data_IF_456860615831
#
_entry.id   IF_456860615831
#
_cell.length_a   1.000
_cell.length_b   1.000
_cell.length_c   1.000
_cell.angle_alpha   90.00
_cell.angle_beta   90.00
_cell.angle_gamma   90.00
#
_symmetry.space_group_name_H-M   'P 1'
#
loop_
_entity.id
_entity.type
_entity.pdbx_description
1 polymer ?
#
# COMPACT_ATOMS: atom_id res chain seq x y z
N UNK A 1 -36.96 25.86 -34.75
CA UNK A 1 -38.36 25.16 -34.85
C UNK A 1 -38.60 23.78 -34.65
N UNK A 2 -38.72 23.15 -33.84
CA UNK A 2 -39.77 22.09 -34.26
C UNK A 2 -39.59 21.23 -32.70
N UNK A 3 -40.59 21.89 -31.68
CA UNK A 3 -41.16 21.13 -30.25
C UNK A 3 -41.93 19.48 -30.45
N UNK A 4 -41.76 18.86 -29.77
CA UNK A 4 -42.37 17.72 -29.44
C UNK A 4 -42.86 17.91 -27.86
N UNK A 5 -43.99 17.81 -27.54
CA UNK A 5 -44.18 17.63 -26.19
C UNK A 5 -45.23 16.43 -25.67
N UNK A 6 -45.18 16.03 -24.56
CA UNK A 6 -46.45 15.13 -23.79
C UNK A 6 -46.26 13.62 -23.72
N UNK A 7 -46.03 12.76 -23.33
CA UNK A 7 -47.60 12.54 -21.75
C UNK A 7 -47.25 12.69 -20.39
N UNK A 8 -47.24 12.91 -19.33
CA UNK A 8 -48.01 12.75 -18.19
C UNK A 8 -48.93 11.86 -18.07
N UNK A 9 -48.62 10.83 -17.64
CA UNK A 9 -50.25 9.94 -17.34
C UNK A 9 -49.80 9.34 -15.56
N UNK A 10 -51.24 10.20 -15.28
CA UNK A 10 -51.36 10.31 -13.78
C UNK A 10 -52.61 9.01 -13.93
N UNK A 11 -52.56 8.30 -12.64
CA UNK A 11 -53.11 7.39 -12.55
C UNK A 11 -53.99 7.20 -11.15
N UNK A 12 -55.01 7.42 -10.86
CA UNK A 12 -56.29 7.61 -10.28
C UNK A 12 -56.52 6.65 -8.99
N UNK A 13 -56.83 7.27 -8.13
CA UNK A 13 -56.67 6.42 -6.56
C UNK A 13 -58.15 5.48 -6.94
N UNK A 14 -57.96 3.92 -6.26
CA UNK A 14 -59.26 3.20 -5.63
C UNK A 14 -59.17 2.99 -4.46
N UNK A 15 -60.09 3.65 -3.80
CA UNK A 15 -60.67 3.49 -2.70
C UNK A 15 -61.47 2.06 -2.33
N UNK A 16 -60.91 1.02 -1.10
CA UNK A 16 -61.35 -0.48 -0.83
C UNK A 16 -60.67 -0.55 0.55
N UNK A 17 -60.74 -1.28 1.55
CA UNK A 17 -61.73 -1.21 2.31
C UNK A 17 -61.31 -2.04 3.72
N UNK A 18 -62.10 -1.59 4.94
CA UNK A 18 -61.59 -2.07 6.15
C UNK A 18 -61.82 -3.08 6.28
N UNK A 19 -60.75 -3.97 6.68
CA UNK A 19 -60.52 -5.46 7.65
C UNK A 19 -59.62 -5.34 9.18
N UNK A 20 -60.54 -6.21 9.76
CA UNK A 20 -60.44 -6.23 11.18
C UNK A 20 -58.88 -6.11 12.26
N UNK A 21 -58.91 -5.70 12.42
CA UNK A 21 -57.66 -6.07 14.07
C UNK A 21 -57.40 -7.29 14.60
N UNK A 22 -56.20 -7.52 14.07
CA UNK A 22 -55.90 -8.69 15.18
C UNK A 22 -54.67 -8.13 15.92
N UNK A 23 -54.85 -7.77 17.31
CA UNK A 23 -54.28 -7.63 18.36
C UNK A 23 -52.94 -8.73 18.67
N UNK A 24 -52.02 -8.29 18.79
CA UNK A 24 -50.56 -9.15 18.50
C UNK A 24 -50.51 -9.63 20.03
N UNK A 25 -50.09 -10.81 20.68
CA UNK A 25 -49.97 -10.92 21.67
C UNK A 25 -49.07 -10.44 22.74
N UNK A 26 -48.56 -10.08 24.14
CA UNK A 26 -47.84 -9.28 24.81
C UNK A 26 -46.42 -10.26 24.54
N UNK A 27 -45.58 -9.47 24.20
CA UNK A 27 -44.19 -9.93 24.32
C UNK A 27 -43.74 -10.14 25.75
N UNK A 28 -43.34 -11.47 26.13
CA UNK A 28 -42.75 -12.13 27.23
C UNK A 28 -41.89 -10.89 27.78
N UNK A 29 -41.75 -10.37 28.55
CA UNK A 29 -40.28 -9.41 28.59
C UNK A 29 -38.86 -10.73 29.68
N UNK A 30 -38.49 -11.24 28.82
CA UNK A 30 -37.27 -11.85 29.07
C UNK A 30 -36.51 -11.15 30.11
N UNK A 31 -36.83 -11.75 31.72
CA UNK A 31 -36.04 -11.26 33.07
C UNK A 31 -34.61 -10.96 32.58
N UNK A 32 -33.78 -10.03 32.78
CA UNK A 32 -32.53 -9.73 32.90
C UNK A 32 -32.40 -10.42 33.99
N UNK A 33 -31.19 -11.81 33.99
CA UNK A 33 -31.04 -12.12 35.01
C UNK A 33 -29.94 -11.45 35.33
N UNK A 34 -29.69 -11.53 37.17
CA UNK A 34 -29.26 -10.25 37.26
C UNK A 34 -27.51 -11.26 37.59
N UNK A 35 -26.47 -10.75 37.14
CA UNK A 35 -25.26 -11.20 37.28
C UNK A 35 -24.51 -10.12 38.16
N UNK A 36 -24.06 -11.23 39.15
CA UNK A 36 -23.38 -10.45 40.15
C UNK A 36 -22.02 -9.41 40.14
N UNK A 37 -22.39 -8.23 40.01
CA UNK A 37 -20.68 -7.33 39.75
C UNK A 37 -19.73 -7.79 40.49
N UNK A 38 -18.42 -8.49 39.86
CA UNK A 38 -17.59 -9.02 40.23
C UNK A 38 -16.31 -8.12 40.36
N UNK A 39 -15.80 -7.42 41.28
CA UNK A 39 -14.63 -6.53 41.43
C UNK A 39 -13.39 -7.05 40.67
N UNK A 40 -12.88 -6.22 40.08
CA UNK A 40 -12.18 -6.42 38.68
C UNK A 40 -10.61 -7.44 40.16
N UNK A 41 -10.53 -6.76 41.64
CA UNK A 41 -9.56 -7.40 42.09
C UNK A 41 -9.76 -8.81 42.70
N UNK A 42 -11.19 -9.05 42.07
CA UNK A 42 -11.57 -10.78 41.94
C UNK A 42 -11.80 -11.61 41.50
N UNK A 43 -10.93 -11.13 40.15
CA UNK A 43 -10.83 -12.11 38.85
C UNK A 43 -9.36 -12.35 38.61
N UNK A 44 -9.84 -14.29 38.25
CA UNK A 44 -8.74 -14.82 38.32
C UNK A 44 -7.38 -13.92 37.38
N UNK A 45 -6.31 -14.20 37.46
CA UNK A 45 -5.02 -13.47 36.91
C UNK A 45 -4.93 -14.48 35.50
N UNK A 46 -5.44 -13.83 34.51
CA UNK A 46 -5.56 -14.56 33.18
C UNK A 46 -4.16 -14.27 32.53
N UNK A 47 -3.02 -15.08 32.75
CA UNK A 47 -1.77 -14.80 32.14
C UNK A 47 -2.65 -14.24 30.68
N UNK A 48 -1.96 -12.93 30.14
CA UNK A 48 -1.64 -12.66 29.21
C UNK A 48 -1.40 -13.90 28.06
N UNK A 49 -1.94 -14.17 27.21
CA UNK A 49 -1.36 -15.07 26.12
C UNK A 49 0.13 -14.55 25.63
N UNK A 50 0.91 -15.58 25.92
CA UNK A 50 2.36 -15.24 25.06
C UNK A 50 2.21 -15.11 23.71
N UNK A 51 2.49 -13.51 23.67
CA UNK A 51 2.20 -12.83 22.22
C UNK A 51 2.57 -13.79 20.82
N UNK A 52 2.04 -14.36 20.23
CA UNK A 52 1.76 -15.39 19.16
C UNK A 52 2.65 -13.90 18.27
N UNK A 53 2.00 -13.03 17.78
CA UNK A 53 1.76 -11.97 16.76
C UNK A 53 3.10 -11.59 16.99
N UNK A 54 4.07 -11.62 17.80
CA UNK A 54 4.98 -10.90 17.71
C UNK A 54 6.34 -12.01 16.90
N UNK A 55 5.95 -13.13 17.75
CA UNK A 55 7.18 -14.57 17.55
C UNK A 55 6.43 -14.56 15.31
N UNK A 56 5.23 -14.68 15.34
CA UNK A 56 4.65 -14.65 13.86
C UNK A 56 5.56 -13.57 12.78
N UNK A 57 5.47 -12.26 12.96
CA UNK A 57 5.68 -11.19 12.69
C UNK A 57 6.91 -11.38 12.31
N UNK A 58 8.20 -11.62 13.67
CA UNK A 58 9.60 -11.84 13.06
C UNK A 58 9.84 -13.10 12.31
N UNK A 59 9.10 -14.22 12.25
CA UNK A 59 9.02 -15.66 11.37
C UNK A 59 8.77 -15.20 10.31
N UNK A 60 8.30 -14.37 9.94
CA UNK A 60 7.39 -14.14 8.62
C UNK A 60 8.51 -12.66 8.26
N UNK A 61 9.20 -11.88 8.70
CA UNK A 61 10.09 -10.89 8.48
C UNK A 61 11.65 -11.43 8.00
N UNK A 62 11.96 -12.77 8.98
CA UNK A 62 12.86 -13.69 8.39
C UNK A 62 13.05 -13.77 7.38
N UNK A 63 11.78 -15.04 7.15
CA UNK A 63 11.26 -15.39 5.61
C UNK A 63 11.16 -14.65 4.83
N UNK A 64 11.08 -12.92 4.65
CA UNK A 64 11.05 -12.32 3.55
C UNK A 64 12.70 -11.68 3.42
N UNK A 65 13.79 -11.78 4.50
CA UNK A 65 14.73 -10.98 3.91
C UNK A 65 15.38 -12.04 3.23
N UNK A 66 15.53 -13.37 3.38
CA UNK A 66 16.26 -14.38 3.00
C UNK A 66 15.61 -14.70 1.64
N UNK A 67 13.82 -14.97 1.52
CA UNK A 67 13.78 -14.63 0.12
C UNK A 67 13.85 -13.33 -0.88
N UNK A 68 13.85 -12.21 -0.17
CA UNK A 68 14.70 -11.00 -0.91
C UNK A 68 15.93 -11.27 -1.42
N UNK A 69 17.03 -11.60 -0.45
CA UNK A 69 18.05 -11.60 -0.88
C UNK A 69 18.38 -12.39 -2.28
N UNK A 70 17.63 -13.68 -2.26
CA UNK A 70 17.60 -14.48 -3.46
C UNK A 70 17.24 -13.93 -4.84
N UNK A 71 15.97 -13.21 -4.34
CA UNK A 71 15.31 -12.40 -5.04
C UNK A 71 15.34 -11.37 -6.13
N UNK A 72 14.27 -10.84 -6.64
CA UNK A 72 14.81 -9.64 -7.45
C UNK A 72 13.59 -8.65 -7.17
N UNK A 73 14.15 -7.44 -7.29
CA UNK A 73 13.26 -6.12 -7.26
C UNK A 73 13.44 -5.12 -8.31
N UNK A 74 11.96 -5.11 -8.44
CA UNK A 74 11.44 -4.08 -9.86
C UNK A 74 11.02 -3.04 -8.91
N UNK A 75 11.53 -1.95 -9.51
CA UNK A 75 11.49 -0.15 -9.37
C UNK A 75 10.60 0.31 -9.69
N UNK A 76 9.44 0.67 -9.58
CA UNK A 76 8.00 1.68 -10.53
C UNK A 76 8.71 2.78 -10.39
N UNK A 77 8.66 3.37 -11.73
CA UNK A 77 8.67 4.40 -11.68
C UNK A 77 8.13 5.49 -12.11
N UNK A 78 7.54 6.71 -11.70
CA UNK A 78 5.91 6.94 -12.15
C UNK A 78 5.65 8.42 -13.08
N UNK A 79 4.99 7.95 -13.63
CA UNK A 79 4.58 8.91 -14.74
C UNK A 79 3.67 9.88 -14.93
N UNK A 80 3.02 9.55 -14.31
CA UNK A 80 1.93 10.82 -13.59
C UNK A 80 1.00 11.11 -14.92
N UNK A 81 0.44 10.15 -15.28
CA UNK A 81 -0.08 9.99 -16.93
C UNK A 81 -1.67 10.94 -16.45
N UNK A 82 -1.89 10.50 -15.46
CA UNK A 82 -3.46 11.24 -15.33
C UNK A 82 -3.67 12.45 -15.31
N UNK A 83 -2.64 13.01 -14.58
CA UNK A 83 -2.84 14.34 -14.07
C UNK A 83 -2.08 15.25 -15.16
N UNK A 84 -1.30 14.12 -16.03
CA UNK A 84 -0.96 15.19 -17.25
C UNK A 84 -2.13 15.38 -18.74
N UNK A 85 -2.50 14.02 -18.51
CA UNK A 85 -3.58 14.07 -19.50
C UNK A 85 -4.89 14.95 -19.27
N UNK A 86 -5.33 15.64 -17.48
CA UNK A 86 -6.04 16.25 -17.20
C UNK A 86 -6.02 17.76 -17.54
N UNK A 87 -4.71 18.25 -17.73
CA UNK A 87 -4.00 19.43 -17.75
C UNK A 87 -4.26 19.16 -19.30
N UNK A 88 -3.77 18.82 -20.21
CA UNK A 88 -4.01 19.03 -21.66
C UNK A 88 -5.36 19.32 -22.01
N UNK A 89 -5.92 18.15 -21.67
CA UNK A 89 -7.60 18.04 -21.54
C UNK A 89 -8.57 19.61 -21.45
N UNK A 90 -7.55 20.18 -20.21
CA UNK A 90 -7.61 21.53 -19.85
C UNK A 90 -6.91 22.93 -20.71
N UNK A 91 -6.31 22.65 -22.22
CA UNK A 91 -5.59 23.38 -22.90
C UNK A 91 -4.03 23.69 -21.58
N UNK A 92 -3.73 23.34 -20.84
CA UNK A 92 -3.02 23.58 -20.11
C UNK A 92 -1.27 22.95 -20.40
N UNK A 93 -1.24 23.46 -21.62
CA UNK A 93 0.14 22.34 -22.16
C UNK A 93 1.49 22.73 -21.44
N UNK A 94 1.68 24.01 -21.07
CA UNK A 94 2.87 24.35 -20.51
C UNK A 94 3.38 23.48 -19.51
N UNK A 95 2.14 23.60 -18.18
CA UNK A 95 2.05 22.92 -16.78
C UNK A 95 2.31 21.45 -17.31
N UNK A 96 1.35 20.98 -18.20
CA UNK A 96 1.56 19.30 -18.51
C UNK A 96 3.31 19.31 -19.23
N UNK A 97 3.58 19.96 -19.69
CA UNK A 97 5.00 19.32 -20.42
C UNK A 97 6.19 19.64 -19.33
N UNK A 98 5.50 20.77 -18.06
CA UNK A 98 6.40 21.03 -16.49
C UNK A 98 6.63 19.35 -15.93
N UNK A 99 5.36 18.65 -15.60
CA UNK A 99 5.16 17.80 -14.96
C UNK A 99 5.81 16.86 -15.32
N UNK A 100 5.48 16.55 -16.67
CA UNK A 100 6.40 15.25 -17.29
C UNK A 100 7.80 15.50 -17.29
N UNK A 101 8.62 16.73 -17.19
CA UNK A 101 9.79 17.28 -17.50
C UNK A 101 10.38 16.90 -16.55
N UNK A 102 9.34 17.13 -14.58
CA UNK A 102 10.07 16.82 -13.43
C UNK A 102 9.69 15.40 -13.02
N UNK A 103 8.48 14.89 -13.88
CA UNK A 103 8.69 12.92 -13.83
C UNK A 103 9.65 12.83 -14.31
N UNK A 104 10.29 12.61 -15.18
CA UNK A 104 11.28 11.88 -16.29
C UNK A 104 12.82 12.44 -15.26
N UNK A 105 13.23 13.52 -15.05
CA UNK A 105 14.03 13.89 -14.04
C UNK A 105 14.31 13.06 -12.60
N UNK A 106 13.19 13.14 -12.00
CA UNK A 106 12.81 12.34 -10.80
C UNK A 106 12.84 10.40 -11.27
N UNK A 107 12.20 10.29 -12.34
CA UNK A 107 12.97 8.73 -12.23
C UNK A 107 13.91 8.41 -12.98
N UNK A 108 14.84 9.29 -13.50
CA UNK A 108 16.51 9.31 -14.35
C UNK A 108 17.11 9.15 -13.02
N UNK A 109 16.99 9.94 -11.61
CA UNK A 109 17.36 10.25 -10.47
C UNK A 109 17.86 8.87 -9.64
N UNK A 110 16.23 8.40 -9.45
CA UNK A 110 16.14 7.51 -9.00
C UNK A 110 16.88 6.11 -9.39
N UNK A 111 16.58 5.51 -11.15
CA UNK A 111 17.16 4.99 -11.72
C UNK A 111 18.85 4.91 -11.15
N UNK A 112 19.44 6.22 -11.63
CA UNK A 112 20.57 6.18 -11.09
C UNK A 112 20.78 5.50 -9.77
N UNK A 113 20.36 5.75 -9.02
CA UNK A 113 20.51 5.80 -7.52
C UNK A 113 20.74 4.52 -7.27
N UNK A 114 19.49 3.56 -7.91
CA UNK A 114 19.41 2.01 -7.63
C UNK A 114 20.72 1.68 -8.41
N UNK A 115 20.66 1.89 -9.51
CA UNK A 115 22.18 1.30 -10.80
C UNK A 115 23.34 1.38 -9.64
N UNK A 116 23.97 2.55 -8.95
CA UNK A 116 24.91 2.53 -8.41
C UNK A 116 25.42 1.82 -7.14
N UNK A 117 23.85 2.38 -6.65
CA UNK A 117 24.10 1.69 -4.87
C UNK A 117 23.28 0.70 -4.67
N UNK A 118 22.57 0.44 -4.57
CA UNK A 118 22.07 -0.85 -4.57
C UNK A 118 22.46 -1.94 -4.70
N UNK A 119 22.89 -2.81 -4.33
CA UNK A 119 23.46 -4.21 -3.95
C UNK A 119 23.33 -5.36 -3.90
N UNK A 120 21.80 -5.08 -2.64
CA UNK A 120 21.17 -6.38 -2.22
C UNK A 120 20.79 -7.41 -3.18
N UNK A 121 20.51 -7.20 -4.05
CA UNK A 121 19.84 -8.25 -5.08
C UNK A 121 19.44 -7.77 -6.50
N UNK A 122 19.35 -8.22 -7.46
CA UNK A 122 19.37 -7.80 -9.11
C UNK A 122 17.65 -6.89 -9.10
N UNK A 123 18.17 -5.63 -9.62
CA UNK A 123 17.31 -4.82 -10.01
C UNK A 123 16.91 -4.40 -11.50
N UNK A 124 15.23 -4.23 -11.21
CA UNK A 124 14.71 -3.67 -12.72
C UNK A 124 13.94 -2.59 -12.86
N UNK A 125 13.60 -2.35 -13.67
CA UNK A 125 12.82 -1.19 -13.64
C UNK A 125 11.23 -1.32 -14.43
N UNK A 126 10.14 -0.78 -14.28
CA UNK A 126 9.23 -0.58 -15.42
C UNK A 126 8.37 0.77 -14.50
N UNK A 127 7.42 1.38 -15.64
CA UNK A 127 6.83 2.51 -15.53
C UNK A 127 5.66 2.12 -14.61
N UNK A 128 5.03 2.78 -13.89
CA UNK A 128 3.74 3.27 -13.24
C UNK A 128 2.68 2.71 -14.01
N UNK A 129 2.49 2.83 -15.33
CA UNK A 129 1.02 2.39 -15.83
C UNK A 129 1.21 0.52 -16.09
N UNK A 130 2.04 0.39 -15.85
CA UNK A 130 2.13 -1.32 -16.01
C UNK A 130 1.96 -2.04 -15.08
N UNK A 131 1.19 -1.51 -14.05
CA UNK A 131 1.12 -2.15 -12.58
C UNK A 131 0.36 -3.41 -12.51
N UNK A 132 -0.75 -3.54 -13.41
CA UNK A 132 -1.41 -4.80 -13.79
C UNK A 132 -0.77 -5.58 -14.56
N UNK A 133 0.31 -5.51 -15.07
CA UNK A 133 0.97 -6.74 -16.11
C UNK A 133 1.90 -7.30 -15.27
N UNK A 134 2.56 -6.25 -14.33
CA UNK A 134 3.84 -6.41 -13.13
C UNK A 134 2.30 -7.96 -11.91
N UNK A 135 1.51 -7.16 -11.70
CA UNK A 135 0.78 -8.23 -10.84
C UNK A 135 0.41 -9.80 -11.29
N UNK A 136 0.32 -9.47 -12.39
CA UNK A 136 -0.33 -10.45 -13.80
C UNK A 136 0.91 -11.07 -13.67
N UNK A 137 1.95 -10.88 -13.55
CA UNK A 137 3.59 -11.91 -13.71
C UNK A 137 3.72 -11.64 -15.58
N UNK A 138 3.08 -10.53 -16.24
CA UNK A 138 3.64 -10.36 -17.29
C UNK A 138 4.20 -9.23 -17.73
N UNK A 139 6.13 -10.04 -17.47
CA UNK A 139 7.15 -9.01 -18.06
C UNK A 139 7.40 -8.73 -19.34
N UNK A 140 6.69 -9.02 -20.42
CA UNK A 140 7.31 -9.00 -22.07
C UNK A 140 7.17 -7.78 -22.12
N UNK A 141 8.09 -6.97 -22.72
CA UNK A 141 7.93 -5.41 -22.89
C UNK A 141 7.94 -4.47 -22.01
N UNK A 142 8.08 -4.56 -20.97
CA UNK A 142 7.52 -3.67 -19.97
C UNK A 142 8.71 -3.10 -19.18
N UNK A 143 9.65 -3.86 -19.32
CA UNK A 143 11.15 -3.84 -18.26
C UNK A 143 11.82 -3.00 -19.24
N UNK A 144 12.50 -2.15 -18.53
CA UNK A 144 13.37 -0.80 -18.92
C UNK A 144 14.93 -1.14 -19.13
N UNK A 145 15.11 -0.27 -20.32
CA UNK A 145 16.23 -0.64 -20.50
C UNK A 145 17.52 0.60 -19.53
N UNK A 146 18.64 0.95 -20.16
CA UNK A 146 19.23 1.66 -19.25
C UNK A 146 18.87 3.28 -19.96
N UNK A 147 18.45 3.53 -20.79
CA UNK A 147 17.77 5.37 -20.46
C UNK A 147 16.16 4.84 -20.25
N UNK A 148 15.93 4.09 -19.97
CA UNK A 148 14.51 3.71 -19.37
C UNK A 148 13.44 3.72 -20.69
N UNK A 149 13.51 3.19 -21.63
CA UNK A 149 12.67 2.32 -22.56
C UNK A 149 12.41 1.16 -22.46
N UNK A 150 10.98 0.94 -22.80
CA UNK A 150 11.09 -0.57 -23.20
C UNK A 150 11.20 -1.34 -23.63
N UNK A 151 12.29 -2.50 -23.21
CA UNK A 151 12.81 -3.37 -24.08
C UNK A 151 12.50 -4.93 -23.58
N UNK A 152 11.87 -5.63 -24.90
CA UNK A 152 11.16 -6.71 -24.76
C UNK A 152 12.22 -8.11 -24.66
N UNK A 153 13.73 -7.86 -24.24
CA UNK A 153 14.63 -8.90 -24.40
C UNK A 153 15.10 -8.62 -22.99
N UNK A 154 14.51 -8.11 -21.94
CA UNK A 154 14.51 -8.10 -20.78
C UNK A 154 13.49 -8.67 -19.85
N UNK A 155 13.87 -9.56 -19.53
CA UNK A 155 12.77 -10.33 -18.71
C UNK A 155 13.34 -10.69 -16.80
N UNK A 156 12.66 -10.38 -15.83
CA UNK A 156 13.72 -10.80 -14.33
C UNK A 156 13.23 -12.19 -14.45
N UNK A 157 14.03 -12.99 -13.94
CA UNK A 157 14.12 -14.54 -13.53
C UNK A 157 13.27 -15.06 -12.87
N UNK A 158 12.87 -16.25 -13.24
CA UNK A 158 12.07 -16.35 -12.35
C UNK A 158 12.05 -16.88 -10.55
N UNK A 159 12.28 -16.26 -10.07
CA UNK A 159 12.62 -15.80 -8.57
C UNK A 159 11.74 -14.65 -8.04
N UNK A 160 11.67 -14.85 -6.48
CA UNK A 160 10.66 -13.90 -5.73
C UNK A 160 11.00 -12.31 -5.79
N UNK A 161 9.72 -11.79 -6.45
CA UNK A 161 9.75 -10.63 -6.89
C UNK A 161 9.43 -9.85 -5.79
N UNK A 162 10.02 -8.58 -5.37
CA UNK A 162 9.26 -7.35 -4.52
C UNK A 162 9.43 -6.11 -5.42
N UNK A 163 8.67 -5.17 -4.83
CA UNK A 163 8.52 -3.92 -5.79
C UNK A 163 9.13 -2.89 -4.75
N UNK A 164 9.69 -1.71 -5.19
CA UNK A 164 9.38 -0.30 -4.72
C UNK A 164 9.69 0.43 -5.22
N UNK A 165 9.29 1.79 -4.91
CA UNK A 165 7.99 3.23 -5.28
C UNK A 165 8.69 3.79 -4.51
N UNK A 166 8.99 5.41 -4.39
CA UNK A 166 8.68 5.91 -4.05
C UNK A 166 6.99 6.75 -4.08
N UNK A 167 6.85 6.30 -2.50
CA UNK A 167 4.82 6.88 -2.66
C UNK A 167 4.48 7.33 -1.22
N UNK A 168 3.30 7.71 -0.95
CA UNK A 168 3.13 7.40 0.87
C UNK A 168 3.17 6.56 1.28
N UNK A 169 3.46 6.49 2.33
CA UNK A 169 3.40 5.22 3.03
C UNK A 169 2.11 5.18 3.98
N UNK A 170 1.82 3.83 3.67
CA UNK A 170 0.15 3.60 4.26
C UNK A 170 0.33 3.37 5.29
N UNK A 171 0.65 3.74 6.39
CA UNK A 171 0.69 3.28 7.96
C UNK A 171 0.01 3.02 8.52
N UNK A 172 -1.89 3.28 8.30
CA UNK A 172 -2.81 3.16 9.27
C UNK A 172 -4.29 3.10 8.42
N UNK A 173 -4.52 2.21 7.78
CA UNK A 173 -5.87 1.15 7.54
C UNK A 173 -6.36 -0.02 7.84
N UNK A 174 -5.23 -1.20 8.43
CA UNK A 174 -5.93 -2.17 8.59
C UNK A 174 -4.61 -2.86 9.89
N UNK A 175 -5.34 -2.27 11.24
CA UNK A 175 -4.47 -3.51 11.99
C UNK A 175 -6.17 -4.27 12.91
N UNK A 176 -6.55 -4.99 12.31
CA UNK A 176 -7.67 -5.82 12.72
C UNK A 176 -7.81 -6.00 14.74
N UNK A 177 -5.92 -5.84 15.31
CA UNK A 177 -6.48 -6.60 16.86
C UNK A 177 -5.62 -5.64 17.47
N UNK A 178 -5.80 -3.99 17.52
CA UNK A 178 -5.52 -3.35 18.10
C UNK A 178 -6.81 -2.50 18.44
N UNK A 179 -7.09 -2.24 19.67
CA UNK A 179 -8.06 -1.61 19.99
C UNK A 179 -7.73 0.50 19.57
N UNK A 180 -8.62 0.93 19.11
CA UNK A 180 -9.15 1.67 18.15
C UNK A 180 -8.76 3.25 18.48
N UNK A 181 -7.92 2.94 19.72
CA UNK A 181 -7.48 4.54 20.50
C UNK A 181 -5.88 5.02 19.73
N UNK A 182 -6.37 5.58 18.88
CA UNK A 182 -6.01 6.50 18.25
C UNK A 182 -6.39 7.10 16.80
N UNK A 183 -7.46 7.62 16.80
CA UNK A 183 -7.81 8.62 15.37
C UNK A 183 -6.91 9.43 15.64
N UNK A 184 -5.76 9.95 15.34
CA UNK A 184 -5.06 10.62 14.54
C UNK A 184 -4.92 10.97 13.53
N UNK A 185 -5.16 11.65 12.98
CA UNK A 185 -5.30 11.91 11.55
C UNK A 185 -3.93 11.87 11.01
N UNK A 186 -3.81 11.01 9.41
CA UNK A 186 -3.51 10.77 8.38
C UNK A 186 -2.14 11.92 8.32
N UNK A 187 -0.85 11.30 9.24
CA UNK A 187 0.32 11.61 9.08
C UNK A 187 0.92 10.79 7.64
N UNK A 188 0.32 11.01 6.52
CA UNK A 188 1.29 10.07 5.49
C UNK A 188 2.60 10.99 4.89
N UNK A 189 3.76 10.25 4.72
CA UNK A 189 4.45 10.61 4.85
C UNK A 189 5.12 10.12 2.97
N UNK A 190 5.57 11.05 2.29
CA UNK A 190 6.42 10.34 1.49
C UNK A 190 7.85 9.53 1.89
N UNK A 191 8.01 8.55 1.15
CA UNK A 191 8.95 7.36 1.74
C UNK A 191 9.63 6.44 0.52
N UNK A 192 10.49 5.83 0.55
CA UNK A 192 10.87 4.75 -0.57
C UNK A 192 10.51 3.55 0.26
N UNK A 193 9.49 3.27 -0.37
CA UNK A 193 8.60 1.77 0.53
C UNK A 193 9.28 0.07 -0.69
N UNK A 194 9.03 -0.90 0.42
CA UNK A 194 8.89 -1.94 -0.28
C UNK A 194 7.86 -2.57 0.17
N UNK A 195 7.24 -3.45 -1.14
CA UNK A 195 6.24 -4.33 -0.95
C UNK A 195 6.19 -6.20 -1.54
N UNK A 196 5.42 -6.58 -1.46
CA UNK A 196 5.67 -7.91 -2.45
C UNK A 196 5.38 -8.17 -3.58
N UNK A 197 5.39 -8.85 -4.28
CA UNK A 197 5.24 -8.85 -5.86
C UNK A 197 3.74 -8.79 -5.90
N UNK A 198 2.66 -8.79 -5.22
CA UNK A 198 1.47 -8.68 -5.23
C UNK A 198 0.90 -7.37 -4.93
N UNK A 199 1.73 -6.16 -4.38
CA UNK A 199 1.91 -4.83 -4.06
C UNK A 199 1.43 -4.64 -2.74
N UNK A 200 1.14 -5.89 -1.62
CA UNK A 200 0.97 -6.03 -0.28
C UNK A 200 2.21 -4.99 0.68
N UNK A 201 1.84 -3.64 1.05
CA UNK A 201 3.27 -3.01 2.09
C UNK A 201 3.13 -4.59 3.08
N UNK A 202 4.89 -4.13 3.06
CA UNK A 202 5.09 -5.73 3.84
C UNK A 202 5.26 -4.65 5.51
N UNK A 203 5.24 -5.50 6.87
CA UNK A 203 5.05 -5.09 7.85
C UNK A 203 6.73 -5.14 8.84
N UNK A 204 6.76 -4.24 10.04
CA UNK A 204 7.92 -4.22 11.26
C UNK A 204 7.80 -6.21 10.83
N UNK A 205 9.24 -6.48 12.02
CA UNK A 205 10.29 -5.78 11.81
C UNK A 205 11.22 -5.89 10.30
N UNK A 206 10.62 -6.37 9.34
CA UNK A 206 11.11 -6.38 8.33
C UNK A 206 11.93 -4.88 7.95
N UNK A 207 12.65 -4.24 7.28
CA UNK A 207 13.18 -2.69 6.87
C UNK A 207 12.57 -2.29 5.28
N UNK A 208 11.12 -2.13 5.64
CA UNK A 208 10.52 -2.24 4.59
C UNK A 208 10.46 -0.83 4.12
N UNK A 209 10.57 0.44 4.82
CA UNK A 209 10.88 2.13 3.88
C UNK A 209 12.10 2.63 4.21
N UNK A 210 12.12 3.76 3.84
CA UNK A 210 12.79 4.76 4.13
C UNK A 210 12.18 6.24 3.71
N UNK A 211 12.14 7.02 5.10
CA UNK A 211 11.34 8.26 4.89
C UNK A 211 12.27 8.93 3.97
N UNK A 212 10.99 9.78 3.15
CA UNK A 212 11.81 11.03 2.62
C UNK A 212 12.47 12.75 3.20
N UNK A 213 11.32 12.89 4.93
CA UNK A 213 12.07 13.63 5.76
C UNK A 213 13.23 13.39 6.50
N UNK A 214 14.21 13.94 6.86
CA UNK A 214 15.04 13.68 7.90
C UNK A 214 14.57 14.55 9.64
N UNK A 215 15.42 13.60 10.12
CA UNK A 215 15.10 14.35 11.42
C UNK A 215 15.10 15.97 11.86
N UNK A 216 16.36 16.73 10.45
CA UNK A 216 16.78 17.79 10.78
C UNK A 216 15.78 18.52 9.57
N UNK A 217 14.39 19.02 9.80
CA UNK A 217 13.73 20.38 9.17
C UNK A 217 14.45 21.34 8.91
N UNK A 218 14.65 22.01 7.51
CA UNK A 218 13.53 21.19 5.94
C UNK A 218 13.75 20.49 5.19
N UNK A 219 14.99 19.74 5.43
CA UNK A 219 15.77 18.93 4.93
C UNK A 219 14.98 17.41 4.44
N UNK A 220 14.82 17.14 3.47
CA UNK A 220 14.64 16.08 2.43
C UNK A 220 15.60 14.97 1.88
N UNK A 221 15.62 13.86 2.12
CA UNK A 221 16.83 13.17 1.61
C UNK A 221 16.55 13.01 -0.11
N UNK A 222 17.43 13.28 -0.78
CA UNK A 222 17.71 12.71 -2.23
C UNK A 222 17.41 10.96 -2.40
N UNK A 223 17.05 10.66 -3.90
CA UNK A 223 16.81 9.66 -4.14
C UNK A 223 18.07 8.87 -3.64
N UNK A 224 18.98 9.11 -3.90
CA UNK A 224 20.56 8.24 -3.31
C UNK A 224 20.53 8.38 -2.09
N UNK A 225 20.75 8.99 -1.12
CA UNK A 225 20.19 8.67 0.04
C UNK A 225 19.36 7.50 0.50
N UNK A 226 17.89 7.33 0.26
CA UNK A 226 17.06 6.24 0.58
C UNK A 226 17.51 5.81 -0.32
N UNK A 227 17.98 5.25 -1.42
CA UNK A 227 18.72 4.14 -1.94
C UNK A 227 19.72 3.51 -1.16
N UNK A 228 20.86 4.04 -0.52
CA UNK A 228 22.04 3.73 0.51
C UNK A 228 21.41 3.50 1.19
N UNK A 229 20.14 4.17 2.29
CA UNK A 229 20.35 3.90 3.56
C UNK A 229 19.14 2.74 3.57
N UNK A 230 18.31 2.40 2.04
CA UNK A 230 17.61 1.26 1.96
C UNK A 230 18.66 0.23 2.24
N UNK A 231 19.71 -0.07 0.83
CA UNK A 231 20.60 -1.23 0.88
C UNK A 231 20.70 -1.67 2.29
N UNK A 232 21.74 -0.75 2.83
CA UNK A 232 22.44 -0.61 4.35
C UNK A 232 21.72 -1.35 5.27
N UNK A 233 20.42 -0.94 5.13
CA UNK A 233 19.47 -0.98 6.26
C UNK A 233 18.98 -2.80 5.72
N UNK A 234 18.69 -3.10 4.85
CA UNK A 234 18.34 -4.44 4.00
C UNK A 234 19.95 -5.56 4.61
N UNK A 235 20.94 -5.49 4.14
CA UNK A 235 21.96 -5.66 4.55
C UNK A 235 22.26 -6.61 6.01
N UNK A 236 21.90 -4.66 6.98
CA UNK A 236 22.06 -5.23 8.58
C UNK A 236 21.34 -6.50 8.88
N UNK A 237 19.93 -6.15 8.38
CA UNK A 237 18.92 -7.12 9.13
C UNK A 237 19.03 -8.49 8.25
N UNK A 238 19.60 -8.94 7.62
CA UNK A 238 20.05 -10.09 6.84
C UNK A 238 21.01 -10.55 7.53
N UNK A 239 22.74 -9.68 7.79
CA UNK A 239 23.62 -10.30 8.44
C UNK A 239 23.10 -10.50 9.71
N UNK A 240 22.17 -9.92 10.91
CA UNK A 240 21.61 -10.07 11.96
C UNK A 240 21.03 -11.44 12.01
N UNK A 241 19.97 -11.13 10.92
CA UNK A 241 19.43 -12.85 11.03
C UNK A 241 20.09 -14.08 11.08
N UNK A 242 20.76 -14.04 10.16
CA UNK A 242 21.47 -15.36 9.94
C UNK A 242 22.52 -15.50 11.05
N UNK A 243 23.04 -14.81 11.92
CA UNK A 243 24.19 -14.62 13.01
C UNK A 243 23.00 -15.52 13.96
N UNK A 244 21.91 -15.65 14.14
CA UNK A 244 21.61 -15.76 15.07
C UNK A 244 20.73 -17.03 15.20
N UNK A 245 20.78 -17.79 14.12
CA UNK A 245 20.88 -19.15 13.44
C UNK A 245 21.82 -20.19 13.56
N UNK A 246 22.87 -19.75 13.93
CA UNK A 246 24.47 -20.43 14.34
C UNK A 246 24.36 -20.59 16.18
#
# INVERSE_FOLDING_TARGET
>A
MKTRLFFISLALFSTQAFAQTESSPPQEKESLEYHPYVPAWKRPFKPEPVNNTAIRMEKNAKAHIAAFKDGVLLVRLRTSEIAIKKLEDSGNKQMAASVRQQREKDNQKLAAAFRKHFTFCPVYFFYSYDSEKVKAGQFTGIMLDHNLKPDSSILPPDKKIYISEITELEQYRQQPDLPQESNNPEVSFKALVIRDGKFHQLAKPFPYFIKASTNIPPRKRSETEMVMLLDKNLQDYYKATNKTSK
#
